data_IF_522799142479
#
_entry.id   IF_522799142479
#
_cell.length_a   1.000
_cell.length_b   1.000
_cell.length_c   1.000
_cell.angle_alpha   90.00
_cell.angle_beta   90.00
_cell.angle_gamma   90.00
#
_symmetry.space_group_name_H-M   'P 1'
#
loop_
_entity.id
_entity.type
_entity.pdbx_description
1 polymer ?
#
# COMPACT_ATOMS: atom_id res chain seq x y z
N UNK A 1 10.21 -6.70 -23.72
CA UNK A 1 10.99 -7.42 -23.00
C UNK A 1 11.88 -6.08 -22.10
N UNK A 2 11.56 -5.66 -21.04
CA UNK A 2 12.50 -4.77 -20.74
C UNK A 2 13.56 -5.38 -19.53
N UNK A 3 14.98 -5.54 -19.76
CA UNK A 3 15.95 -5.43 -19.13
C UNK A 3 15.50 -4.97 -17.40
N UNK A 4 15.57 -5.99 -16.11
CA UNK A 4 15.83 -5.40 -14.97
C UNK A 4 16.90 -4.88 -14.75
N UNK A 5 17.93 -4.70 -15.42
CA UNK A 5 19.13 -3.75 -15.43
C UNK A 5 18.99 -2.00 -16.07
N UNK A 6 18.52 -2.37 -16.76
CA UNK A 6 17.68 -1.15 -17.89
C UNK A 6 16.55 -0.07 -16.50
N UNK A 7 15.93 -1.04 -15.66
CA UNK A 7 14.87 -0.46 -15.06
C UNK A 7 15.58 0.32 -13.66
N UNK A 8 16.78 -1.02 -13.42
CA UNK A 8 17.46 -0.54 -12.28
C UNK A 8 18.65 0.67 -12.64
N UNK A 9 19.01 0.77 -13.41
CA UNK A 9 19.57 2.27 -13.71
C UNK A 9 18.89 3.57 -14.30
N UNK A 10 18.05 3.18 -14.22
CA UNK A 10 16.88 4.28 -14.73
C UNK A 10 16.28 4.81 -13.41
N UNK A 11 15.85 4.12 -12.45
CA UNK A 11 15.67 4.15 -11.20
C UNK A 11 17.10 4.69 -10.22
N UNK A 12 18.28 4.53 -10.18
CA UNK A 12 19.32 4.93 -10.07
C UNK A 12 19.44 6.80 -10.62
N UNK A 13 19.60 6.76 -11.64
CA UNK A 13 19.03 7.96 -12.42
C UNK A 13 17.86 8.74 -11.67
N UNK A 14 17.07 8.51 -11.39
CA UNK A 14 15.90 9.42 -10.72
C UNK A 14 16.35 9.23 -9.61
N UNK A 15 16.81 8.99 -8.67
CA UNK A 15 17.27 8.40 -7.19
C UNK A 15 18.80 9.68 -7.00
N UNK A 16 19.82 9.73 -7.69
CA UNK A 16 20.95 10.06 -7.83
C UNK A 16 21.23 11.59 -8.07
N UNK A 17 20.14 12.18 -8.45
CA UNK A 17 19.93 13.62 -8.98
C UNK A 17 19.96 14.65 -7.55
N UNK A 18 20.86 14.81 -6.65
CA UNK A 18 21.48 15.82 -6.21
C UNK A 18 22.20 15.78 -5.14
N UNK A 19 23.96 16.24 -5.53
CA UNK A 19 25.03 16.04 -4.07
C UNK A 19 24.33 17.41 -3.62
N UNK A 20 23.04 16.99 -2.49
CA UNK A 20 22.94 18.02 -1.49
C UNK A 20 23.63 16.76 -0.43
N UNK A 21 24.03 16.71 -0.13
CA UNK A 21 23.80 15.73 1.35
C UNK A 21 22.99 16.12 2.46
N UNK A 22 21.97 14.95 1.98
CA UNK A 22 20.45 14.74 2.41
C UNK A 22 20.85 13.54 3.67
N UNK A 23 20.39 14.99 4.85
CA UNK A 23 19.95 13.87 5.73
C UNK A 23 19.22 12.99 5.68
N UNK A 24 19.77 11.46 5.44
CA UNK A 24 18.99 10.35 5.18
C UNK A 24 17.51 10.20 6.13
N UNK A 25 16.80 10.89 5.75
CA UNK A 25 15.79 10.59 6.93
C UNK A 25 15.22 9.12 6.26
N UNK A 26 15.20 8.01 7.60
CA UNK A 26 15.19 6.74 7.09
C UNK A 26 13.18 6.76 7.68
N UNK A 27 12.84 6.99 6.14
CA UNK A 27 11.31 6.98 6.17
C UNK A 27 10.71 5.54 6.97
N UNK A 28 10.52 5.21 7.72
CA UNK A 28 9.22 4.24 8.12
C UNK A 28 8.19 4.55 8.43
N UNK A 29 7.13 3.54 8.64
CA UNK A 29 5.81 3.40 8.87
C UNK A 29 6.16 3.40 10.06
N UNK A 30 5.99 4.59 11.29
CA UNK A 30 5.64 4.55 12.33
C UNK A 30 4.65 3.71 12.96
N UNK A 31 4.46 2.23 13.81
CA UNK A 31 3.42 2.09 14.87
C UNK A 31 3.81 2.53 15.98
N UNK A 32 2.13 3.15 16.31
CA UNK A 32 1.92 3.84 17.46
C UNK A 32 1.56 2.72 18.29
N UNK A 33 3.44 2.30 19.24
CA UNK A 33 3.43 1.38 20.00
C UNK A 33 2.44 0.26 20.50
N UNK A 34 2.43 -1.06 20.15
CA UNK A 34 1.87 -2.30 20.55
C UNK A 34 1.90 -3.56 20.06
N UNK A 35 1.52 -4.44 20.24
CA UNK A 35 1.72 -5.35 20.09
C UNK A 35 -0.10 -5.87 18.66
N UNK A 36 0.44 -4.89 17.28
CA UNK A 36 -0.74 -4.86 16.82
C UNK A 36 -0.27 -4.72 15.17
N UNK A 37 -1.03 -5.46 14.45
CA UNK A 37 -0.76 -6.02 13.04
C UNK A 37 -1.26 -4.82 12.10
N UNK A 38 -0.11 -4.18 10.88
CA UNK A 38 -0.56 -3.50 10.34
C UNK A 38 -1.20 -3.78 9.22
N UNK A 39 -1.90 -3.44 8.28
CA UNK A 39 -2.52 -3.73 7.00
C UNK A 39 -2.06 -2.39 6.19
N UNK A 40 -1.13 -2.36 5.31
CA UNK A 40 -0.86 -1.33 4.58
C UNK A 40 -1.28 -1.65 2.76
N UNK A 41 -1.98 -0.52 2.41
CA UNK A 41 -2.99 -0.74 1.05
C UNK A 41 -2.10 0.57 0.16
N UNK A 42 -2.44 -0.38 -1.23
CA UNK A 42 -2.32 0.70 -2.59
C UNK A 42 -2.93 -0.12 -3.63
N UNK A 43 -3.90 1.22 -4.08
CA UNK A 43 -4.82 0.65 -5.27
C UNK A 43 -4.16 1.19 -6.73
N UNK A 44 -3.45 0.77 -7.59
CA UNK A 44 -3.40 1.38 -8.51
C UNK A 44 -4.00 1.56 -10.24
N UNK A 45 -3.95 2.33 -11.15
CA UNK A 45 -4.54 2.32 -12.54
C UNK A 45 -3.36 2.95 -13.29
N UNK A 46 -3.41 2.26 -14.70
CA UNK A 46 -2.58 2.58 -15.59
C UNK A 46 -2.75 2.75 -17.04
N UNK A 47 -3.12 3.51 -17.81
CA UNK A 47 -2.90 3.06 -18.98
C UNK A 47 -4.91 3.60 -20.16
N UNK A 48 -4.96 3.55 -20.66
CA UNK A 48 -6.01 4.09 -21.93
C UNK A 48 -6.77 2.77 -22.48
N UNK A 49 -7.90 2.05 -22.94
CA UNK A 49 -8.24 1.71 -21.37
C UNK A 49 -7.48 1.45 -20.45
N UNK A 50 -7.90 1.63 -19.14
CA UNK A 50 -7.05 1.54 -17.98
C UNK A 50 -7.26 0.68 -17.29
N UNK A 51 -5.90 -0.38 -17.17
CA UNK A 51 -6.22 -1.29 -16.16
C UNK A 51 -5.83 -0.91 -14.99
N UNK A 52 -6.56 -1.67 -14.01
CA UNK A 52 -6.37 -1.22 -12.79
C UNK A 52 -6.08 -2.74 -11.93
N UNK A 53 -5.36 -2.31 -10.16
CA UNK A 53 -5.11 -3.56 -9.98
C UNK A 53 -5.06 -2.86 -8.49
N UNK A 54 -4.64 -4.42 -7.07
CA UNK A 54 -4.59 -3.88 -5.85
C UNK A 54 -3.54 -4.35 -5.51
N UNK A 55 -2.87 -3.89 -4.17
CA UNK A 55 -1.96 -4.82 -3.55
C UNK A 55 -1.89 -4.28 -2.09
N UNK A 56 -1.50 -4.98 -1.21
CA UNK A 56 -1.69 -5.16 0.11
C UNK A 56 -0.30 -5.62 0.85
N UNK A 57 0.27 -5.21 1.89
CA UNK A 57 0.19 -6.57 3.19
C UNK A 57 0.35 -6.31 4.69
N UNK A 58 -0.09 -7.27 5.47
CA UNK A 58 0.50 -7.14 6.78
C UNK A 58 1.57 -7.47 7.08
N UNK A 59 1.72 -6.79 8.43
CA UNK A 59 3.19 -6.52 9.20
C UNK A 59 3.19 -6.78 10.64
N UNK A 60 4.00 -6.83 11.30
CA UNK A 60 3.91 -6.23 12.78
C UNK A 60 4.10 -4.93 13.02
N UNK A 61 4.34 -4.53 14.26
CA UNK A 61 4.38 -3.17 14.60
C UNK A 61 6.13 -2.81 14.18
N UNK A 62 6.51 -4.04 14.25
CA UNK A 62 8.57 -3.50 14.37
C UNK A 62 8.85 -3.59 12.98
N UNK A 63 7.93 -3.86 11.78
CA UNK A 63 8.15 -3.68 10.41
C UNK A 63 8.13 -5.03 9.98
N UNK A 64 8.11 -6.29 11.20
CA UNK A 64 8.46 -7.75 10.52
C UNK A 64 7.27 -8.12 9.33
N UNK A 65 7.38 -8.42 8.71
CA UNK A 65 6.67 -8.98 7.48
C UNK A 65 5.59 -9.95 8.13
N UNK A 66 4.29 -10.06 7.77
CA UNK A 66 4.06 -11.21 7.92
C UNK A 66 3.27 -11.87 6.91
N UNK A 67 2.29 -11.04 6.23
CA UNK A 67 1.23 -11.90 5.13
C UNK A 67 1.40 -10.37 3.59
N UNK A 68 1.33 -10.81 2.17
CA UNK A 68 1.01 -10.03 1.28
C UNK A 68 -0.30 -10.58 0.42
N UNK A 69 -0.24 -10.07 -0.44
CA UNK A 69 -1.67 -10.14 -1.36
C UNK A 69 -1.49 -9.21 -2.69
N UNK A 70 -2.05 -9.33 -3.33
CA UNK A 70 -2.53 -8.44 -4.64
C UNK A 70 -3.18 -9.59 -5.65
N UNK A 71 -3.94 -8.41 -7.01
CA UNK A 71 -4.35 -9.13 -7.69
C UNK A 71 -4.81 -7.81 -8.77
N UNK A 72 -5.35 -8.21 -9.98
CA UNK A 72 -5.78 -7.46 -11.17
C UNK A 72 -7.47 -7.59 -11.00
N UNK A 73 -7.90 -6.45 -11.13
CA UNK A 73 -9.44 -5.73 -11.07
C UNK A 73 -9.56 -5.98 -12.62
N UNK A 74 -8.64 -5.46 -13.89
CA UNK A 74 -9.40 -5.60 -15.07
C UNK A 74 -9.42 -3.92 -15.23
N UNK A 75 -10.85 -3.95 -16.19
CA UNK A 75 -11.15 -1.71 -16.21
C UNK A 75 -11.33 -1.45 -15.39
N UNK A 76 -11.12 -0.37 -14.61
CA UNK A 76 -11.59 -0.16 -13.03
C UNK A 76 -10.99 1.22 -13.12
N UNK A 77 -11.72 1.90 -12.35
CA UNK A 77 -11.46 3.45 -11.96
C UNK A 77 -10.22 3.08 -10.76
N UNK A 78 -9.68 4.53 -10.47
CA UNK A 78 -8.75 4.19 -8.77
C UNK A 78 -9.27 3.67 -7.53
N UNK A 79 -10.22 4.59 -7.29
CA UNK A 79 -11.30 4.53 -6.11
C UNK A 79 -11.49 3.21 -6.16
N UNK A 80 -12.29 2.64 -7.04
CA UNK A 80 -12.35 1.18 -6.76
C UNK A 80 -11.10 0.53 -6.52
N UNK A 81 -10.00 0.44 -7.13
CA UNK A 81 -9.11 -0.15 -6.86
C UNK A 81 -8.15 0.04 -5.48
N UNK A 82 -8.97 1.46 -5.14
CA UNK A 82 -8.27 1.57 -3.78
C UNK A 82 -8.88 0.85 -2.33
N UNK A 83 -10.34 0.97 -2.49
CA UNK A 83 -11.48 0.52 -1.96
C UNK A 83 -11.35 -0.90 -1.99
N UNK A 84 -11.42 -1.55 -2.85
CA UNK A 84 -10.98 -3.48 -3.19
C UNK A 84 -9.77 -3.70 -2.21
N UNK A 85 -8.72 -2.68 -2.11
CA UNK A 85 -7.39 -2.99 -1.55
C UNK A 85 -7.27 -3.76 -0.24
N UNK A 86 -8.19 -2.29 0.37
CA UNK A 86 -9.00 -2.09 1.20
C UNK A 86 -9.93 -3.89 2.23
N UNK A 87 -10.82 -3.64 1.33
CA UNK A 87 -11.66 -4.94 1.64
C UNK A 87 -10.55 -6.28 1.56
N UNK A 88 -9.98 -6.98 0.29
CA UNK A 88 -9.16 -7.37 1.02
C UNK A 88 -8.29 -8.07 1.47
N UNK A 89 -7.90 -7.03 1.94
CA UNK A 89 -6.67 -6.39 3.45
C UNK A 89 -7.44 -7.27 4.48
N UNK A 90 -9.09 -6.30 4.58
CA UNK A 90 -9.81 -6.91 5.78
C UNK A 90 -10.12 -8.46 5.76
N UNK A 91 -10.74 -8.93 4.48
CA UNK A 91 -10.78 -10.64 4.30
C UNK A 91 -9.78 -11.17 4.92
N UNK A 92 -8.10 -10.77 4.51
CA UNK A 92 -6.95 -11.62 4.54
C UNK A 92 -7.11 -11.56 6.29
N UNK A 93 -7.25 -10.22 6.61
CA UNK A 93 -6.70 -10.06 8.13
C UNK A 93 -7.58 -10.97 8.88
N UNK A 94 -9.50 -11.20 8.46
CA UNK A 94 -10.09 -12.14 9.42
C UNK A 94 -9.89 -13.79 9.03
N UNK A 95 -9.19 -13.96 8.18
CA UNK A 95 -8.91 -15.74 7.90
C UNK A 95 -7.92 -15.60 8.09
N UNK A 96 -6.88 -14.58 8.92
CA UNK A 96 -6.03 -14.75 9.69
C UNK A 96 -6.21 -14.71 11.27
N UNK A 97 -7.46 -14.75 11.19
CA UNK A 97 -7.70 -14.61 13.15
C UNK A 97 -7.17 -13.27 13.85
N UNK A 98 -6.87 -12.33 12.75
CA UNK A 98 -6.35 -11.12 13.13
C UNK A 98 -7.64 -10.05 13.54
N UNK A 99 -7.84 -10.23 15.26
CA UNK A 99 -8.88 -9.11 15.73
C UNK A 99 -8.62 -7.94 15.75
N UNK A 100 -7.22 -7.38 16.06
CA UNK A 100 -6.87 -6.13 15.93
C UNK A 100 -6.08 -5.61 14.76
N UNK A 101 -6.21 -4.68 13.85
CA UNK A 101 -5.45 -3.93 12.83
C UNK A 101 -5.47 -2.59 12.50
N UNK A 102 -4.34 -1.80 12.03
CA UNK A 102 -4.02 -0.72 11.79
C UNK A 102 -4.39 -0.63 10.46
N UNK A 103 -4.98 -0.02 9.66
CA UNK A 103 -5.50 0.05 8.30
C UNK A 103 -4.10 1.27 7.77
N UNK A 104 -3.07 1.43 7.10
CA UNK A 104 -2.81 2.48 6.26
C UNK A 104 -2.78 2.75 4.88
N UNK A 105 -3.79 3.34 4.33
CA UNK A 105 -3.99 3.76 3.13
C UNK A 105 -3.15 5.24 2.38
N UNK A 106 -2.59 5.39 1.10
CA UNK A 106 -2.40 7.20 1.12
C UNK A 106 -3.61 7.54 0.03
N UNK A 107 -4.79 7.03 -0.22
CA UNK A 107 -5.24 7.32 -0.46
C UNK A 107 -7.00 8.24 0.43
N UNK A 108 -6.49 9.55 0.22
CA UNK A 108 -7.37 10.38 1.11
C UNK A 108 -8.86 10.11 0.81
N UNK A 109 -9.34 10.08 -0.20
CA UNK A 109 -10.70 9.98 -0.74
C UNK A 109 -11.18 8.35 0.50
N UNK A 110 -10.51 7.64 0.59
CA UNK A 110 -11.13 6.50 1.05
C UNK A 110 -10.95 6.55 2.25
N UNK A 111 -9.41 7.12 2.56
CA UNK A 111 -9.54 6.83 4.19
C UNK A 111 -11.06 8.23 4.87
N UNK A 112 -11.81 9.28 4.18
CA UNK A 112 -12.21 9.83 4.80
C UNK A 112 -14.35 9.03 4.29
N UNK A 113 -14.26 8.41 3.09
CA UNK A 113 -15.39 7.51 3.00
C UNK A 113 -15.37 6.43 4.14
N UNK A 114 -14.55 5.76 4.47
CA UNK A 114 -14.38 4.71 5.71
C UNK A 114 -14.69 5.17 7.07
N UNK A 115 -13.91 6.57 7.27
CA UNK A 115 -14.54 7.41 8.90
C UNK A 115 -15.71 7.69 8.76
N UNK A 116 -16.17 8.28 7.69
CA UNK A 116 -17.34 9.31 7.72
C UNK A 116 -18.34 7.98 8.22
N UNK A 117 -18.22 6.71 7.75
CA UNK A 117 -18.79 5.15 7.96
C UNK A 117 -19.15 5.01 9.64
N UNK A 118 -17.61 5.33 10.44
CA UNK A 118 -17.42 4.97 11.66
C UNK A 118 -18.01 5.91 12.65
N UNK A 119 -18.74 6.67 12.03
CA UNK A 119 -18.73 8.16 13.39
C UNK A 119 -20.35 8.62 13.17
N UNK A 120 -21.35 7.67 12.38
CA UNK A 120 -22.54 7.49 12.12
C UNK A 120 -22.99 6.60 13.59
#
# INVERSE_FOLDING_TARGET
>A
RTNTENLAQLLRTCFLKRNISPNTTMVRWNAHGGIRMILNVDGSRIGNPSISGFRGLIRKSDGAWEHSFAGNIGLSNILHAELLTVYHGLVLAWELDIKELWCYSDSKIVIKLLSDHVNE
#
